data_IF_619925010192
#
_entry.id   IF_619925010192
#
_cell.length_a   1.000
_cell.length_b   1.000
_cell.length_c   1.000
_cell.angle_alpha   90.00
_cell.angle_beta   90.00
_cell.angle_gamma   90.00
#
_symmetry.space_group_name_H-M   'P 1'
#
loop_
_entity.id
_entity.type
_entity.pdbx_description
1 polymer ?
#
# COMPACT_ATOMS: atom_id res chain seq x y z
N UNK A 1 0.64 18.64 -4.54
CA UNK A 1 1.57 17.52 -4.65
C UNK A 1 1.82 16.44 -4.41
N UNK A 2 1.12 15.86 -5.74
CA UNK A 2 1.02 14.51 -5.61
C UNK A 2 2.41 13.94 -6.65
N UNK A 3 2.10 14.01 -7.53
CA UNK A 3 3.64 13.45 -8.79
C UNK A 3 5.05 13.73 -8.12
N UNK A 4 5.03 15.00 -8.02
CA UNK A 4 6.43 15.82 -7.74
C UNK A 4 7.00 15.08 -6.30
N UNK A 5 5.94 15.39 -5.41
CA UNK A 5 6.38 14.04 -4.18
C UNK A 5 7.35 12.21 -4.35
N UNK A 6 6.44 12.13 -5.49
CA UNK A 6 6.74 10.26 -5.37
C UNK A 6 7.99 10.43 -6.28
N UNK A 7 8.53 10.98 -6.72
CA UNK A 7 9.97 11.30 -7.77
C UNK A 7 11.07 12.04 -6.88
N UNK A 8 10.77 12.04 -5.48
CA UNK A 8 11.85 12.65 -4.55
C UNK A 8 12.76 11.31 -4.55
N UNK A 9 14.02 11.98 -4.23
CA UNK A 9 14.78 10.32 -4.35
C UNK A 9 15.62 10.71 -2.91
N UNK A 10 15.74 9.32 -2.53
CA UNK A 10 16.89 8.89 -0.82
C UNK A 10 17.49 7.97 -1.70
N UNK A 11 19.02 8.13 -1.51
CA UNK A 11 20.17 7.87 -1.68
C UNK A 11 20.24 7.45 -3.58
N UNK A 12 19.54 8.21 -4.33
CA UNK A 12 19.80 8.47 -5.60
C UNK A 12 18.43 7.67 -6.84
N UNK A 13 17.34 7.15 -5.60
CA UNK A 13 16.72 6.23 -5.95
C UNK A 13 14.81 7.08 -5.58
N UNK A 14 14.28 7.04 -6.66
CA UNK A 14 13.19 7.80 -6.08
C UNK A 14 11.88 6.63 -4.65
N UNK A 15 11.36 7.38 -4.47
CA UNK A 15 10.08 6.85 -3.43
C UNK A 15 9.38 6.12 -3.76
N UNK A 16 8.92 6.00 -5.19
CA UNK A 16 8.23 4.95 -5.58
C UNK A 16 8.75 3.85 -6.24
N UNK A 17 9.94 4.32 -6.79
CA UNK A 17 10.88 2.82 -7.25
C UNK A 17 11.43 1.78 -6.21
N UNK A 18 11.43 2.73 -4.85
CA UNK A 18 11.62 2.14 -3.93
C UNK A 18 10.88 1.01 -3.27
N UNK A 19 9.90 1.49 -3.51
CA UNK A 19 8.21 0.91 -3.36
C UNK A 19 8.42 -0.34 -4.47
N UNK A 20 8.56 0.37 -5.53
CA UNK A 20 8.54 -0.81 -6.63
C UNK A 20 9.25 -2.08 -7.01
N UNK A 21 10.73 -1.44 -6.06
CA UNK A 21 11.50 -2.83 -6.29
C UNK A 21 11.03 -3.74 -5.22
N UNK A 22 10.56 -3.01 -3.69
CA UNK A 22 10.32 -4.28 -2.79
C UNK A 22 9.17 -5.17 -3.21
N UNK A 23 8.40 -4.43 -3.99
CA UNK A 23 7.23 -5.56 -4.11
C UNK A 23 7.45 -6.20 -5.24
N UNK A 24 8.65 -5.93 -6.16
CA UNK A 24 8.61 -7.18 -7.48
C UNK A 24 9.91 -8.08 -6.83
N UNK A 25 10.14 -8.06 -5.35
CA UNK A 25 11.28 -8.90 -5.38
C UNK A 25 9.97 -9.91 -4.45
N UNK A 26 9.05 -9.85 -4.10
CA UNK A 26 7.96 -10.87 -3.92
C UNK A 26 6.93 -10.72 -4.42
N UNK A 27 6.14 -10.32 -5.07
CA UNK A 27 4.91 -10.27 -6.31
C UNK A 27 5.20 -10.39 -7.36
N UNK A 28 4.42 -11.07 -8.03
CA UNK A 28 4.43 -12.27 -9.77
C UNK A 28 3.87 -10.91 -10.26
N UNK A 29 3.73 -9.81 -10.10
CA UNK A 29 2.98 -8.19 -10.99
C UNK A 29 3.26 -7.16 -10.03
N UNK A 30 3.49 -6.48 -10.61
CA UNK A 30 3.68 -4.76 -9.69
C UNK A 30 2.75 -3.83 -10.39
N UNK A 31 1.88 -3.40 -10.02
CA UNK A 31 0.82 -2.43 -10.82
C UNK A 31 0.89 -1.01 -9.98
N UNK A 32 1.12 0.12 -10.67
CA UNK A 32 0.99 1.34 -10.46
C UNK A 32 -0.08 2.13 -10.99
N UNK A 33 -1.32 2.60 -9.80
CA UNK A 33 -2.12 2.95 -10.16
C UNK A 33 -1.76 4.78 -10.00
N UNK A 34 -2.31 5.23 -11.30
CA UNK A 34 -1.92 6.68 -11.15
C UNK A 34 -0.41 7.15 -11.17
N UNK A 35 -0.47 8.52 -11.11
CA UNK A 35 0.86 8.74 -10.69
C UNK A 35 2.18 8.76 -11.71
N UNK A 36 2.93 7.94 -11.77
CA UNK A 36 4.09 7.70 -12.53
C UNK A 36 4.23 6.59 -13.38
N UNK A 37 4.16 6.37 -14.58
CA UNK A 37 4.63 5.16 -14.92
C UNK A 37 6.40 4.55 -14.95
N UNK A 38 6.57 3.54 -14.50
CA UNK A 38 7.38 3.22 -13.92
C UNK A 38 8.16 2.00 -14.76
N UNK A 39 9.36 1.55 -14.93
CA UNK A 39 9.82 0.18 -15.59
C UNK A 39 9.23 -1.14 -15.15
N UNK A 40 9.35 -2.15 -15.30
CA UNK A 40 8.87 -3.31 -15.06
C UNK A 40 7.74 -3.30 -14.53
N UNK A 41 6.89 -2.18 -14.14
CA UNK A 41 5.23 -2.31 -13.63
C UNK A 41 4.28 -1.75 -14.88
N UNK A 42 3.51 -2.55 -14.30
CA UNK A 42 1.90 -2.34 -15.27
C UNK A 42 1.19 -1.12 -15.08
N UNK A 43 1.01 0.10 -16.13
CA UNK A 43 0.75 0.79 -15.16
C UNK A 43 -0.61 0.90 -15.61
N UNK A 44 -1.85 1.63 -14.66
CA UNK A 44 -3.25 1.72 -14.58
C UNK A 44 -3.76 2.86 -14.62
N UNK A 45 -4.77 2.96 -15.24
CA UNK A 45 -5.64 4.74 -15.30
C UNK A 45 -6.73 4.33 -14.33
N UNK A 46 -7.34 4.36 -13.68
CA UNK A 46 -8.78 3.79 -12.83
C UNK A 46 -9.64 4.83 -13.61
N UNK A 47 -10.63 4.15 -13.77
CA UNK A 47 -12.22 4.20 -14.52
C UNK A 47 -12.39 5.42 -13.90
N UNK A 48 -12.77 5.51 -12.27
CA UNK A 48 -13.21 6.41 -11.77
C UNK A 48 -12.58 8.01 -11.83
N UNK A 49 -13.66 8.90 -12.25
CA UNK A 49 -12.89 10.25 -11.46
C UNK A 49 -11.72 10.57 -11.08
N UNK A 50 -10.72 11.53 -11.53
CA UNK A 50 -9.62 11.75 -10.65
C UNK A 50 -10.05 12.92 -8.95
N UNK A 51 -9.37 12.81 -8.35
CA UNK A 51 -9.90 13.11 -6.92
C UNK A 51 -10.35 13.08 -5.85
N UNK A 52 -10.71 11.07 -6.28
CA UNK A 52 -11.88 10.62 -5.24
C UNK A 52 -10.88 9.81 -4.23
N UNK A 53 -9.46 10.19 -3.57
CA UNK A 53 -9.21 9.82 -2.65
C UNK A 53 -8.00 8.34 -3.11
N UNK A 54 -7.69 7.69 -1.65
CA UNK A 54 -6.90 6.26 -2.03
C UNK A 54 -7.70 4.94 -2.21
N UNK A 55 -9.38 5.41 -2.03
CA UNK A 55 -10.05 4.52 -1.98
C UNK A 55 -10.24 4.13 -3.42
N UNK A 56 -10.35 5.13 -4.46
CA UNK A 56 -10.82 4.46 -5.87
C UNK A 56 -9.39 4.21 -6.20
N UNK A 57 -8.18 4.71 -5.81
CA UNK A 57 -6.88 3.96 -6.72
C UNK A 57 -6.63 2.36 -5.87
N UNK A 58 -7.26 1.98 -4.77
CA UNK A 58 -7.29 0.65 -4.47
C UNK A 58 -8.06 -0.21 -5.19
N UNK A 59 -9.56 -0.04 -5.81
CA UNK A 59 -10.35 -0.09 -6.17
C UNK A 59 -9.94 -0.86 -7.85
N UNK A 60 -9.59 0.48 -8.65
CA UNK A 60 -8.20 -0.14 -10.07
C UNK A 60 -7.52 -0.74 -9.62
N UNK A 61 -6.69 -0.75 -8.63
CA UNK A 61 -5.83 -1.75 -8.48
C UNK A 61 -6.20 -2.79 -8.34
N UNK A 62 -7.25 -3.37 -7.31
CA UNK A 62 -7.66 -4.78 -7.35
C UNK A 62 -8.82 -5.48 -8.45
N UNK A 63 -9.32 -4.42 -9.21
CA UNK A 63 -10.01 -4.62 -10.57
C UNK A 63 -9.32 -4.97 -11.75
N UNK A 64 -7.58 -4.52 -11.81
CA UNK A 64 -6.79 -4.95 -12.45
C UNK A 64 -5.89 -5.93 -12.28
N UNK A 65 -5.35 -6.47 -10.71
CA UNK A 65 -5.18 -7.32 -10.61
C UNK A 65 -5.16 -9.08 -11.19
N UNK A 66 -4.38 -9.31 -11.98
CA UNK A 66 -4.60 -10.93 -12.39
C UNK A 66 -4.70 -12.36 -11.49
N UNK A 67 -3.83 -11.93 -9.70
CA UNK A 67 -3.78 -12.93 -8.25
C UNK A 67 -5.29 -12.12 -7.94
N UNK A 68 -5.96 -13.08 -7.25
CA UNK A 68 -6.47 -13.10 -6.15
C UNK A 68 -6.24 -12.74 -4.58
N UNK A 69 -5.17 -12.30 -4.43
CA UNK A 69 -4.26 -11.54 -3.20
C UNK A 69 -3.50 -10.96 -3.88
N UNK A 70 -3.65 -9.25 -2.99
CA UNK A 70 -3.13 -8.37 -3.63
C UNK A 70 -2.50 -7.32 -2.63
N UNK A 71 -1.22 -7.47 -2.59
CA UNK A 71 -0.89 -6.35 -1.80
C UNK A 71 -1.26 -4.77 -2.35
N UNK A 72 -1.21 -4.04 -1.20
CA UNK A 72 -1.56 -2.59 -1.74
C UNK A 72 -0.13 -1.97 -0.92
N UNK A 73 0.27 -0.73 -1.71
CA UNK A 73 1.34 -0.43 -0.73
C UNK A 73 1.50 1.55 -1.03
N UNK A 74 1.40 2.43 -0.32
CA UNK A 74 1.18 4.05 -1.29
C UNK A 74 2.78 4.35 -1.58
N UNK A 75 3.07 4.61 -2.62
CA UNK A 75 4.43 4.61 -3.52
C UNK A 75 5.89 5.95 -2.64
N UNK A 76 4.70 6.78 -1.76
CA UNK A 76 5.52 7.16 -0.88
C UNK A 76 5.90 6.44 0.82
N UNK A 77 6.12 5.23 0.85
CA UNK A 77 6.66 4.13 1.40
C UNK A 77 7.80 3.69 1.22
N UNK A 78 8.40 4.16 0.88
CA UNK A 78 10.01 3.30 0.65
C UNK A 78 10.66 2.87 1.91
N UNK A 79 10.00 2.61 2.75
CA UNK A 79 11.04 0.74 3.68
C UNK A 79 10.19 0.09 4.18
N UNK A 80 8.81 -0.12 3.11
CA UNK A 80 7.97 -1.23 3.04
C UNK A 80 9.07 -2.64 2.96
N UNK A 81 8.95 -3.22 3.68
CA UNK A 81 10.26 -4.44 3.46
C UNK A 81 9.24 -5.77 2.86
N UNK A 82 10.26 -6.66 2.18
CA UNK A 82 9.43 -7.58 1.69
C UNK A 82 9.14 -8.99 2.66
N UNK A 83 10.00 -8.83 3.72
CA UNK A 83 9.42 -10.02 4.85
C UNK A 83 7.86 -9.59 5.76
N UNK A 84 7.39 -8.42 5.52
CA UNK A 84 6.55 -8.05 5.77
C UNK A 84 5.05 -8.22 4.94
N UNK A 85 5.96 -8.18 3.48
CA UNK A 85 4.55 -8.15 2.17
C UNK A 85 4.61 -9.47 2.03
N UNK A 86 5.49 -10.45 2.15
CA UNK A 86 5.51 -12.25 2.45
C UNK A 86 4.23 -12.16 3.97
N UNK A 87 4.52 -11.91 4.84
CA UNK A 87 3.92 -12.28 6.07
C UNK A 87 2.32 -11.74 6.07
N UNK A 88 1.85 -10.07 5.60
CA UNK A 88 0.73 -10.29 5.40
C UNK A 88 -0.04 -10.98 4.68
N UNK A 89 0.49 -11.19 3.10
CA UNK A 89 0.04 -12.13 2.11
C UNK A 89 -0.12 -13.85 2.23
N UNK A 90 0.93 -14.22 3.35
CA UNK A 90 0.73 -15.08 3.58
C UNK A 90 -0.33 -15.35 5.06
N UNK A 91 -0.19 -14.51 5.59
CA UNK A 91 -1.48 -14.63 6.58
C UNK A 91 -3.35 -14.72 5.76
N UNK A 92 -2.95 -13.89 4.78
CA UNK A 92 -4.50 -13.76 4.23
C UNK A 92 -4.39 -15.01 3.00
N UNK A 93 -3.44 -15.49 3.02
CA UNK A 93 -3.42 -16.80 2.02
C UNK A 93 -4.00 -18.18 2.69
N UNK A 94 -4.13 -17.94 4.27
CA UNK A 94 -5.09 -19.17 5.08
C UNK A 94 -6.44 -19.02 5.20
N UNK A 95 -6.84 -17.87 4.88
CA UNK A 95 -8.35 -17.61 4.72
C UNK A 95 -8.79 -17.43 5.78
N UNK A 96 -10.30 -16.90 5.69
CA UNK A 96 -10.66 -16.58 7.05
C UNK A 96 -11.41 -15.01 6.87
N UNK A 97 -10.26 -14.44 6.29
CA UNK A 97 -10.68 -12.94 6.65
C UNK A 97 -10.48 -12.27 5.03
N UNK A 98 -10.77 -11.17 4.73
CA UNK A 98 -10.82 -9.85 3.13
C UNK A 98 -9.67 -9.38 3.24
N UNK A 99 -9.33 -9.09 4.60
CA UNK A 99 -8.04 -8.12 4.65
C UNK A 99 -6.86 -8.30 5.76
N UNK A 100 -5.61 -8.37 5.41
CA UNK A 100 -4.67 -8.06 6.61
C UNK A 100 -4.07 -7.16 6.53
N UNK A 101 -4.23 -5.99 7.84
CA UNK A 101 -3.62 -4.38 7.75
C UNK A 101 -2.98 -4.49 8.81
N UNK A 102 -2.05 -3.82 8.83
CA UNK A 102 -0.98 -3.18 10.09
C UNK A 102 -1.78 -2.22 10.70
N UNK A 103 -1.52 -2.46 12.40
CA UNK A 103 -2.00 -1.73 13.07
C UNK A 103 -0.39 -1.31 13.91
N UNK A 104 -0.57 0.12 14.16
CA UNK A 104 0.71 0.54 15.18
C UNK A 104 0.27 2.00 15.75
N UNK A 105 0.70 2.03 17.14
CA UNK A 105 -0.02 2.87 17.82
C UNK A 105 -1.52 3.61 17.11
N UNK A 106 -2.38 2.37 17.71
CA UNK A 106 -3.49 2.85 17.30
C UNK A 106 -4.01 3.58 16.03
N UNK A 107 -3.27 3.22 15.00
CA UNK A 107 -3.47 3.67 13.68
C UNK A 107 -3.60 2.67 12.80
N UNK A 108 -4.78 2.77 11.88
CA UNK A 108 -4.60 1.45 10.97
C UNK A 108 -3.53 1.85 9.58
N UNK A 109 -2.89 0.68 9.20
CA UNK A 109 -2.26 1.37 7.70
C UNK A 109 -2.73 0.70 6.40
N UNK A 110 -3.74 1.03 6.21
CA UNK A 110 -4.21 0.44 4.64
C UNK A 110 -3.66 0.33 3.14
N UNK A 111 -2.88 1.58 3.51
CA UNK A 111 -2.38 1.38 2.18
C UNK A 111 -0.92 1.20 2.36
N UNK A 112 -0.91 -0.04 3.08
CA UNK A 112 0.67 -1.05 3.44
C UNK A 112 -0.02 -2.41 3.89
N UNK A 113 -0.58 -2.75 3.14
CA UNK A 113 -2.04 -3.96 3.37
C UNK A 113 -1.94 -5.25 2.26
N UNK A 114 -2.76 -6.59 2.68
CA UNK A 114 -2.97 -7.53 1.57
C UNK A 114 -4.58 -7.26 1.68
N UNK A 115 -4.88 -7.41 0.74
CA UNK A 115 -6.29 -7.72 0.66
C UNK A 115 -6.64 -9.24 -0.82
N UNK A 116 -7.64 -9.36 -0.96
CA UNK A 116 -8.62 -10.42 -1.51
C UNK A 116 -9.27 -9.53 -2.45
N UNK A 117 -9.07 -10.10 -3.74
CA UNK A 117 -9.91 -9.19 -4.72
C UNK A 117 -11.54 -9.72 -5.43
N UNK A 118 -11.69 -10.50 -3.77
CA UNK A 118 -13.79 -10.95 -3.62
C UNK A 118 -13.53 -9.62 -2.99
N UNK A 119 -12.99 -8.79 -2.41
CA UNK A 119 -13.60 -7.15 -1.70
C UNK A 119 -13.96 -6.07 -2.47
N UNK A 120 -13.60 -6.04 -4.15
CA UNK A 120 -13.96 -5.54 -5.16
C UNK A 120 -15.20 -5.05 -4.94
N UNK A 121 -16.10 -5.35 -4.74
CA UNK A 121 -17.91 -5.58 -5.24
C UNK A 121 -18.19 -4.34 -3.97
N UNK A 122 -17.74 -4.64 -2.50
CA UNK A 122 -18.14 -3.73 -1.46
C UNK A 122 -17.23 -2.57 -1.74
N UNK A 123 -15.74 -2.61 -1.99
CA UNK A 123 -15.36 -1.37 -2.46
C UNK A 123 -16.02 -0.32 -3.35
N UNK A 124 -16.24 -0.84 -4.19
CA UNK A 124 -17.15 -0.05 -5.54
C UNK A 124 -18.47 0.35 -4.58
N UNK A 125 -19.38 -0.20 -4.37
CA UNK A 125 -20.19 -0.01 -3.30
C UNK A 125 -20.19 1.58 -2.52
N UNK A 126 -19.04 1.41 -1.64
CA UNK A 126 -18.62 2.19 -0.77
C UNK A 126 -18.14 3.54 -1.32
N UNK A 127 -17.78 3.23 -2.19
CA UNK A 127 -17.13 4.48 -3.62
C UNK A 127 -18.59 5.22 -3.63
N UNK A 128 -19.33 4.39 -4.44
CA UNK A 128 -20.60 5.15 -5.10
C UNK A 128 -21.53 5.17 -3.41
N UNK A 129 -21.42 4.72 -2.46
CA UNK A 129 -21.85 5.98 -1.47
C UNK A 129 -21.19 6.88 -0.73
N UNK A 130 -20.14 7.84 -1.72
CA UNK A 130 -19.50 8.16 -1.43
C UNK A 130 -18.09 8.33 -0.79
N UNK A 131 -17.22 6.87 0.11
CA UNK A 131 -16.36 6.77 0.85
C UNK A 131 -15.00 7.26 0.08
N UNK A 132 -14.49 7.96 0.98
CA UNK A 132 -12.97 8.45 0.17
C UNK A 132 -11.93 7.51 0.80
N UNK A 133 -11.83 7.66 2.51
CA UNK A 133 -10.81 6.95 2.63
C UNK A 133 -10.59 5.58 2.95
N UNK A 134 -9.38 5.19 3.02
CA UNK A 134 -9.40 3.48 3.14
C UNK A 134 -9.41 3.06 4.37
N UNK A 135 -9.34 3.56 5.62
CA UNK A 135 -9.69 3.63 6.73
C UNK A 135 -11.19 3.37 7.11
N UNK A 136 -11.92 4.26 6.79
CA UNK A 136 -13.37 4.57 7.64
C UNK A 136 -14.25 3.57 6.63
N UNK A 137 -13.57 2.74 5.47
CA UNK A 137 -14.36 1.58 4.28
C UNK A 137 -13.75 0.34 5.77
N UNK A 138 -12.49 0.56 5.76
CA UNK A 138 -12.42 -0.58 6.33
C UNK A 138 -13.27 -1.40 7.69
N UNK A 139 -13.26 0.38 8.36
CA UNK A 139 -14.17 0.13 9.61
C UNK A 139 -15.76 -0.90 9.68
N UNK A 140 -15.86 -0.85 8.46
CA UNK A 140 -16.90 -1.35 7.90
C UNK A 140 -17.08 -3.00 7.48
N UNK A 141 -15.48 -3.87 7.59
CA UNK A 141 -15.55 -5.29 7.10
C UNK A 141 -15.53 -5.75 8.27
N UNK A 142 -16.42 -6.58 8.55
CA UNK A 142 -15.79 -7.67 9.83
C UNK A 142 -14.88 -8.78 9.50
N UNK A 143 -14.52 -9.00 8.05
CA UNK A 143 -13.40 -9.48 7.75
C UNK A 143 -12.04 -9.38 8.14
N UNK A 144 -11.80 -7.91 8.92
CA UNK A 144 -10.34 -7.92 8.22
C UNK A 144 -9.48 -7.81 9.67
N UNK A 145 -8.21 -9.04 9.60
CA UNK A 145 -7.18 -8.85 10.50
C UNK A 145 -6.06 -8.04 11.04
N UNK A 146 -6.02 -7.57 12.05
CA UNK A 146 -5.30 -6.24 12.48
C UNK A 146 -3.77 -7.10 12.62
N UNK A 147 -2.65 -6.51 12.61
CA UNK A 147 -1.29 -7.58 12.51
C UNK A 147 -0.75 -6.30 14.02
N UNK A 148 0.02 -6.45 14.55
CA UNK A 148 0.17 -5.24 15.30
C UNK A 148 1.90 -5.93 16.15
N UNK A 149 1.95 -6.54 17.01
CA UNK A 149 3.32 -6.92 17.77
C UNK A 149 4.22 -7.43 17.03
N UNK A 150 3.90 -8.38 15.41
CA UNK A 150 4.63 -8.96 14.91
C UNK A 150 5.73 -8.04 14.14
N UNK A 151 5.32 -6.68 13.75
CA UNK A 151 5.41 -5.74 12.90
C UNK A 151 7.23 -5.54 13.17
N UNK A 152 7.30 -5.68 14.35
CA UNK A 152 8.95 -5.28 14.94
C UNK A 152 10.02 -6.24 14.38
N UNK A 153 9.55 -7.81 14.05
CA UNK A 153 10.10 -8.82 12.99
C UNK A 153 10.65 -8.54 11.74
N UNK A 154 10.19 -7.08 11.16
CA UNK A 154 10.66 -6.89 10.19
C UNK A 154 11.21 -5.55 10.14
N UNK A 155 11.48 -4.65 11.10
CA UNK A 155 11.80 -3.70 11.48
C UNK A 155 11.20 -2.78 12.56
N UNK A 156 11.56 -1.65 12.59
CA UNK A 156 10.77 -0.34 13.22
C UNK A 156 9.77 0.02 12.98
N UNK A 157 8.50 -0.56 13.69
CA UNK A 157 7.40 -0.28 12.52
C UNK A 157 6.98 1.03 12.30
N UNK A 158 7.69 2.12 13.52
CA UNK A 158 7.53 3.57 12.61
C UNK A 158 7.56 3.92 11.56
N UNK A 159 8.79 3.24 11.39
CA UNK A 159 9.87 3.54 10.26
C UNK A 159 9.28 2.92 8.81
N UNK A 160 8.86 1.29 8.95
CA UNK A 160 7.88 0.13 8.22
C UNK A 160 6.87 0.99 7.27
N UNK A 161 5.86 1.57 8.55
CA UNK A 161 4.67 2.11 7.99
C UNK A 161 4.31 4.07 7.90
N UNK A 162 6.35 4.23 7.78
CA UNK A 162 5.99 5.85 7.33
C UNK A 162 5.60 6.46 5.76
N UNK A 163 5.17 7.09 5.98
CA UNK A 163 4.72 7.79 4.62
C UNK A 163 5.73 9.26 4.49
N UNK A 164 6.59 9.25 3.31
CA UNK A 164 7.07 10.57 3.36
C UNK A 164 6.18 11.85 3.20
N UNK A 165 5.66 12.70 3.56
CA UNK A 165 4.87 13.99 3.71
C UNK A 165 5.63 15.01 3.69
N UNK A 166 6.28 15.34 4.11
CA UNK A 166 7.21 16.69 4.58
C UNK A 166 8.67 16.52 4.42
N UNK A 167 9.74 17.54 3.88
CA UNK A 167 11.08 17.78 3.83
C UNK A 167 11.55 17.44 5.14
N UNK A 168 11.00 17.09 6.27
CA UNK A 168 12.02 16.39 7.53
C UNK A 168 11.86 14.98 7.51
N UNK A 169 10.33 13.83 6.42
CA UNK A 169 10.17 12.47 6.75
C UNK A 169 11.29 12.56 5.74
N UNK A 170 11.42 13.07 4.77
CA UNK A 170 12.69 12.81 3.54
C UNK A 170 14.23 12.84 4.17
N UNK A 171 14.08 13.41 5.30
CA UNK A 171 15.64 13.53 5.63
C UNK A 171 15.78 12.43 6.43
N UNK A 172 14.77 12.10 7.37
CA UNK A 172 14.69 11.22 8.20
C UNK A 172 14.94 10.08 6.78
N UNK A 173 14.58 9.46 5.73
CA UNK A 173 14.33 8.59 5.36
C UNK A 173 15.55 8.68 4.30
N UNK A 174 16.65 9.80 4.06
CA UNK A 174 17.75 9.77 3.98
C UNK A 174 18.52 9.21 4.93
N UNK A 175 18.43 9.08 6.19
CA UNK A 175 18.88 9.09 7.47
C UNK A 175 19.22 7.72 7.15
N UNK A 176 18.21 7.16 7.46
CA UNK A 176 17.88 5.42 7.76
C UNK A 176 18.35 4.76 6.51
N UNK A 177 18.15 5.56 5.17
CA UNK A 177 18.98 4.73 4.02
C UNK A 177 20.23 3.92 4.03
N UNK A 178 20.91 5.67 4.82
CA UNK A 178 22.33 5.10 4.53
C UNK A 178 22.92 4.49 6.42
N UNK A 179 22.23 3.59 7.07
CA UNK A 179 22.12 2.48 7.99
C UNK A 179 22.40 0.94 7.19
#
# INVERSE_FOLDING_TARGET
MGREKLTLEVEGVSLIERVRAALADCCREVLVVGGVKLAGARYIVGERPGGLGPLAGMEAGLASARYPLVFIAAGDMPFVAKGLVDHLLGRLARGGVLAVVPRYRDRTHPLCAAYTRSLLPRLGTALDDGARAAHEFLEGIDEVEYVEEELRRFGDPGLLLTNVNSPGDLELARREARR
#
